data_IF_635306444721
#
_entry.id   IF_635306444721
#
_cell.length_a   1.000
_cell.length_b   1.000
_cell.length_c   1.000
_cell.angle_alpha   90.00
_cell.angle_beta   90.00
_cell.angle_gamma   90.00
#
_symmetry.space_group_name_H-M   'P 1'
#
loop_
_entity.id
_entity.type
_entity.pdbx_description
1 polymer ?
#
# COMPACT_ATOMS: atom_id res chain seq x y z
N UNK A 1 -6.12 18.71 8.12
CA UNK A 1 -6.89 17.13 8.82
C UNK A 1 -5.99 16.28 10.13
N UNK A 2 -6.65 15.77 10.56
CA UNK A 2 -5.76 15.10 12.17
C UNK A 2 -4.83 14.63 11.26
N UNK A 3 -3.95 14.25 11.86
CA UNK A 3 -2.64 13.33 11.72
C UNK A 3 -2.88 12.32 12.21
N UNK A 4 -3.46 11.73 13.21
CA UNK A 4 -3.75 10.57 13.61
C UNK A 4 -5.09 10.54 13.69
N UNK A 5 -5.46 9.07 13.57
CA UNK A 5 -6.76 8.84 13.57
C UNK A 5 -7.86 8.69 14.68
N UNK A 6 -9.32 9.04 15.04
CA UNK A 6 -9.70 9.21 15.93
C UNK A 6 -11.17 8.16 15.77
N UNK A 7 -12.21 8.14 16.84
CA UNK A 7 -13.61 7.44 16.92
C UNK A 7 -14.27 7.41 15.75
N UNK A 8 -14.24 8.20 15.10
CA UNK A 8 -15.31 8.75 13.74
C UNK A 8 -14.11 8.95 12.49
N UNK A 9 -13.24 8.82 12.62
CA UNK A 9 -12.43 8.59 11.37
C UNK A 9 -11.56 8.57 11.00
N UNK A 10 -10.44 8.32 9.88
CA UNK A 10 -9.23 8.06 9.83
C UNK A 10 -7.69 8.92 9.56
N UNK A 11 -6.77 8.63 10.03
CA UNK A 11 -6.34 10.12 10.04
C UNK A 11 -5.76 10.51 8.77
N UNK A 12 -5.02 11.47 8.85
CA UNK A 12 -4.32 12.08 7.14
C UNK A 12 -2.93 10.68 6.79
N UNK A 13 -2.62 10.62 8.08
CA UNK A 13 -1.37 9.83 8.01
C UNK A 13 -1.82 8.21 7.19
N UNK A 14 -2.91 7.94 8.17
CA UNK A 14 -3.22 6.87 7.82
C UNK A 14 -3.60 6.19 6.05
N UNK A 15 -4.64 7.45 5.90
CA UNK A 15 -5.14 7.48 4.32
C UNK A 15 -3.54 7.53 3.64
N UNK A 16 -3.01 8.23 3.25
CA UNK A 16 -1.37 8.87 3.14
C UNK A 16 -0.52 7.09 2.84
N UNK A 17 -0.60 6.54 3.74
CA UNK A 17 -0.13 5.41 3.67
C UNK A 17 -0.51 4.22 2.91
N UNK A 18 -1.87 3.95 2.76
CA UNK A 18 -2.98 3.63 2.21
C UNK A 18 -2.71 3.49 0.43
N UNK A 19 -3.03 5.09 0.83
CA UNK A 19 -3.50 5.85 -1.16
C UNK A 19 -1.69 4.92 -1.41
N UNK A 20 -0.53 5.51 -1.08
CA UNK A 20 0.65 5.54 -1.59
C UNK A 20 1.04 3.84 -1.76
N UNK A 21 0.71 2.92 -1.27
CA UNK A 21 1.02 1.79 -1.02
C UNK A 21 -0.21 1.03 -2.63
N UNK A 22 -1.49 1.79 -2.83
CA UNK A 22 -2.54 1.29 -3.73
C UNK A 22 -2.27 2.09 -4.59
N UNK A 23 -1.53 2.73 -4.97
CA UNK A 23 -0.72 3.67 -5.89
C UNK A 23 0.79 3.15 -6.93
N UNK A 24 1.32 2.58 -5.87
CA UNK A 24 2.51 1.66 -6.40
C UNK A 24 2.50 0.35 -6.82
N UNK A 25 0.95 -0.06 -5.75
CA UNK A 25 0.74 -1.74 -6.02
C UNK A 25 0.09 -1.25 -7.42
N UNK A 26 -0.53 -0.94 -7.99
CA UNK A 26 -1.25 -0.26 -9.45
C UNK A 26 -0.18 -0.23 -10.25
N UNK A 27 1.05 0.59 -10.11
CA UNK A 27 1.73 0.80 -11.10
C UNK A 27 2.95 -0.50 -11.15
N UNK A 28 2.87 -1.19 -10.01
CA UNK A 28 3.87 -2.64 -10.23
C UNK A 28 3.44 -3.39 -11.26
N UNK A 29 1.91 -3.57 -10.77
CA UNK A 29 0.80 -4.34 -11.85
C UNK A 29 1.36 -4.04 -13.70
N UNK A 30 1.39 -2.33 -13.55
CA UNK A 30 1.46 -2.56 -15.19
C UNK A 30 2.69 -2.58 -15.36
N UNK A 31 3.59 -2.26 -14.64
CA UNK A 31 4.80 -2.61 -15.18
C UNK A 31 5.36 -3.97 -15.41
N UNK A 32 4.68 -4.82 -14.71
CA UNK A 32 4.41 -6.49 -14.57
C UNK A 32 4.26 -7.16 -15.50
N UNK A 33 2.74 -6.24 -16.17
CA UNK A 33 2.36 -6.76 -17.36
C UNK A 33 2.85 -6.01 -19.01
N UNK A 34 3.80 -5.03 -18.65
CA UNK A 34 4.33 -4.87 -19.81
C UNK A 34 5.45 -5.31 -19.95
N UNK A 35 6.28 -6.05 -19.07
CA UNK A 35 7.27 -6.87 -18.85
C UNK A 35 7.24 -8.20 -20.08
N UNK A 36 6.06 -8.94 -19.66
CA UNK A 36 5.47 -10.09 -20.55
C UNK A 36 5.17 -9.72 -22.06
N UNK A 37 5.09 -8.57 -22.17
CA UNK A 37 4.91 -8.09 -23.43
C UNK A 37 6.53 -7.46 -24.26
N UNK A 38 7.35 -7.49 -23.87
CA UNK A 38 8.98 -6.70 -24.18
C UNK A 38 10.06 -8.01 -24.45
N UNK A 39 10.69 -8.02 -25.49
CA UNK A 39 11.16 -8.80 -25.83
C UNK A 39 12.40 -9.01 -25.04
N UNK A 40 13.73 -10.01 -25.27
CA UNK A 40 14.69 -10.42 -24.13
C UNK A 40 16.18 -9.55 -24.38
N UNK A 41 15.75 -8.32 -23.97
CA UNK A 41 16.84 -7.51 -24.47
C UNK A 41 17.41 -6.95 -22.81
N UNK A 42 18.57 -6.25 -22.89
CA UNK A 42 18.97 -5.16 -22.10
C UNK A 42 17.83 -4.45 -21.37
N UNK A 43 17.28 -3.87 -22.01
CA UNK A 43 16.02 -2.68 -22.03
C UNK A 43 15.02 -3.67 -20.94
N UNK A 44 14.59 -5.04 -21.46
CA UNK A 44 13.86 -5.44 -20.24
C UNK A 44 14.38 -5.87 -18.80
N UNK A 45 15.59 -5.82 -18.85
CA UNK A 45 16.34 -6.40 -17.89
C UNK A 45 16.57 -4.60 -16.60
N UNK A 46 16.73 -3.74 -17.54
CA UNK A 46 16.54 -2.56 -16.62
C UNK A 46 14.91 -2.78 -16.00
N UNK A 47 13.92 -2.89 -16.98
CA UNK A 47 12.65 -2.63 -15.71
C UNK A 47 12.33 -3.87 -15.29
N UNK A 48 12.63 -4.70 -15.43
CA UNK A 48 12.21 -5.82 -14.20
C UNK A 48 13.41 -5.41 -12.86
N UNK A 49 14.83 -4.77 -12.88
CA UNK A 49 15.26 -4.11 -11.59
C UNK A 49 14.28 -3.23 -11.17
N UNK A 50 13.74 -2.46 -12.07
CA UNK A 50 12.55 -1.28 -11.91
C UNK A 50 11.60 -1.64 -11.17
N UNK A 51 10.75 -2.78 -11.54
CA UNK A 51 9.70 -3.48 -10.69
C UNK A 51 10.43 -4.13 -9.44
N UNK A 52 11.48 -4.74 -9.33
CA UNK A 52 11.95 -5.56 -7.97
C UNK A 52 11.99 -4.30 -6.83
N UNK A 53 12.81 -2.94 -7.47
CA UNK A 53 12.76 -1.91 -6.54
C UNK A 53 11.46 -1.11 -6.07
N UNK A 54 10.75 -0.96 -6.85
CA UNK A 54 9.17 -0.17 -6.53
C UNK A 54 8.19 -1.95 -5.65
N UNK A 55 8.73 -2.80 -5.70
CA UNK A 55 8.55 -3.91 -4.86
C UNK A 55 8.66 -3.97 -3.40
N UNK A 56 10.15 -4.21 -3.69
CA UNK A 56 10.16 -3.54 -2.34
C UNK A 56 10.33 -2.47 -1.54
N UNK A 57 10.25 -1.35 -1.81
CA UNK A 57 9.87 0.35 -1.48
C UNK A 57 7.80 -0.36 -1.25
N UNK A 58 7.37 -1.00 -2.08
CA UNK A 58 5.58 -1.24 -1.68
C UNK A 58 6.03 -2.12 -0.04
N UNK A 59 6.98 -3.51 0.05
CA UNK A 59 6.85 -4.24 0.84
C UNK A 59 7.61 -3.61 2.15
N UNK A 60 8.13 -1.74 1.88
CA UNK A 60 8.59 -1.30 3.00
C UNK A 60 7.47 -0.34 3.48
N UNK A 61 6.65 0.18 2.68
CA UNK A 61 6.01 1.01 3.07
C UNK A 61 4.76 0.16 3.95
N UNK A 62 4.33 -0.92 3.30
CA UNK A 62 3.13 -1.77 4.20
C UNK A 62 3.95 -2.37 5.43
N UNK A 63 4.89 -2.48 5.89
CA UNK A 63 5.32 -2.95 7.33
C UNK A 63 5.35 -1.15 8.16
N UNK A 64 5.68 -0.03 7.68
CA UNK A 64 5.65 1.23 8.34
C UNK A 64 4.09 1.50 8.11
N UNK A 65 3.01 1.30 7.61
CA UNK A 65 1.47 0.96 7.21
C UNK A 65 1.46 0.16 8.75
N UNK A 66 1.78 -1.19 8.54
CA UNK A 66 1.43 -2.18 9.67
C UNK A 66 1.55 -1.68 11.30
N UNK A 67 2.99 -1.18 11.01
CA UNK A 67 3.68 -0.38 12.27
C UNK A 67 2.72 0.97 12.56
N UNK A 68 2.72 1.76 12.13
CA UNK A 68 1.70 3.17 12.23
C UNK A 68 0.51 2.22 12.64
N UNK A 69 -0.74 1.11 12.09
CA UNK A 69 -1.66 0.83 12.49
C UNK A 69 -1.67 0.01 13.90
N UNK A 70 -0.63 -0.08 14.27
CA UNK A 70 -0.30 -0.53 15.56
C UNK A 70 -0.17 0.41 16.84
N UNK A 71 0.14 1.63 16.52
CA UNK A 71 0.51 2.62 17.28
C UNK A 71 -0.85 3.66 17.18
N UNK A 72 -1.32 3.39 16.58
CA UNK A 72 -2.28 4.57 16.18
C UNK A 72 -3.98 3.88 16.42
N UNK A 73 -4.70 5.08 16.60
CA UNK A 73 -6.21 4.62 17.34
C UNK A 73 -7.19 4.14 15.82
N UNK A 74 -7.67 2.96 16.35
CA UNK A 74 -8.90 2.46 15.38
C UNK A 74 -9.83 3.06 15.21
N UNK A 75 -10.48 3.60 13.96
CA UNK A 75 -12.18 4.14 14.83
C UNK A 75 -13.06 3.12 14.87
N UNK A 76 -13.96 3.52 15.75
CA UNK A 76 -14.69 2.43 16.39
C UNK A 76 -15.65 1.94 15.38
N UNK A 77 -15.89 0.65 15.86
CA UNK A 77 -16.58 -0.50 14.08
C UNK A 77 -18.04 -0.04 14.81
N UNK A 78 -18.79 0.30 13.91
CA UNK A 78 -20.52 0.28 13.59
C UNK A 78 -20.69 -0.74 15.14
N UNK A 79 -21.93 0.06 15.21
CA UNK A 79 -22.79 -0.64 16.66
C UNK A 79 -23.37 -2.10 16.06
N UNK A 80 -23.32 -2.31 14.81
CA UNK A 80 -24.47 -3.36 14.24
C UNK A 80 -23.37 -4.40 14.01
N UNK A 81 -22.14 -4.16 13.78
CA UNK A 81 -20.60 -5.50 13.56
C UNK A 81 -20.89 -6.79 13.97
N UNK A 82 -21.46 -7.53 13.11
CA UNK A 82 -21.03 -9.11 13.65
C UNK A 82 -19.71 -9.09 14.32
N UNK A 83 -19.16 -10.01 15.59
CA UNK A 83 -18.10 -10.22 16.20
C UNK A 83 -17.19 -11.32 15.23
N UNK A 84 -17.62 -11.57 13.73
CA UNK A 84 -16.69 -12.30 12.66
C UNK A 84 -16.32 -11.39 11.86
N UNK A 85 -16.75 -10.18 12.04
CA UNK A 85 -16.26 -9.01 10.82
C UNK A 85 -15.64 -8.04 11.74
N UNK A 86 -15.55 -7.85 13.05
CA UNK A 86 -15.12 -6.58 13.90
C UNK A 86 -13.83 -7.05 14.50
#
# INVERSE_FOLDING_TARGET
>A
MPLRSSDARWGALAQFFHWTVALLIVAQGAIGLAMVAMAPTVAKVKVYALHKSIGLTVLALALLRLAWRAADRRPADPPAMPRRQA
#
